data_IF_009104231356
#
_entry.id   IF_009104231356
#
_cell.length_a   1.000
_cell.length_b   1.000
_cell.length_c   1.000
_cell.angle_alpha   90.00
_cell.angle_beta   90.00
_cell.angle_gamma   90.00
#
_symmetry.space_group_name_H-M   'P 1'
#
loop_
_entity.id
_entity.type
_entity.pdbx_description
1 polymer ?
#
# COMPACT_ATOMS: atom_id res chain seq x y z
N UNK A 1 -20.89 -23.87 13.68
CA UNK A 1 -19.61 -23.65 13.39
C UNK A 1 -20.69 -21.96 13.46
N UNK A 2 -19.85 -20.90 14.00
CA UNK A 2 -20.44 -19.45 14.41
C UNK A 2 -21.29 -18.67 13.45
N UNK A 3 -21.57 -18.35 13.43
CA UNK A 3 -22.13 -16.89 12.63
C UNK A 3 -20.84 -15.93 12.30
N UNK A 4 -19.82 -15.71 13.16
CA UNK A 4 -18.82 -15.12 12.71
C UNK A 4 -17.97 -15.07 12.03
N UNK A 5 -17.36 -16.84 12.00
CA UNK A 5 -16.51 -17.54 11.69
C UNK A 5 -17.17 -17.64 9.75
N UNK A 6 -18.34 -17.88 9.70
CA UNK A 6 -18.94 -17.95 7.88
C UNK A 6 -18.51 -16.41 7.69
N UNK A 7 -19.23 -15.42 8.21
CA UNK A 7 -19.08 -14.18 7.67
C UNK A 7 -17.60 -13.90 7.56
N UNK A 8 -16.92 -14.04 8.25
CA UNK A 8 -14.99 -13.60 8.29
C UNK A 8 -14.68 -14.03 6.99
N UNK A 9 -14.63 -15.53 6.94
CA UNK A 9 -14.25 -15.90 6.11
C UNK A 9 -14.97 -16.19 4.31
N UNK A 10 -16.14 -15.33 4.55
CA UNK A 10 -17.00 -15.59 3.67
C UNK A 10 -16.50 -13.42 3.02
N UNK A 11 -16.45 -13.13 3.77
CA UNK A 11 -16.31 -11.20 3.46
C UNK A 11 -14.46 -11.85 2.92
N UNK A 12 -13.58 -12.44 3.88
CA UNK A 12 -12.62 -12.45 3.34
C UNK A 12 -11.86 -12.64 1.99
N UNK A 13 -12.68 -14.19 1.44
CA UNK A 13 -12.62 -14.31 -0.04
C UNK A 13 -13.02 -13.56 -0.88
N UNK A 14 -14.32 -12.78 -0.58
CA UNK A 14 -14.81 -11.55 -1.49
C UNK A 14 -13.73 -10.49 -1.69
N UNK A 15 -13.17 -9.85 -0.40
CA UNK A 15 -12.54 -8.90 -0.44
C UNK A 15 -11.13 -9.21 -1.25
N UNK A 16 -10.56 -10.43 -1.00
CA UNK A 16 -9.17 -10.73 -1.93
C UNK A 16 -9.60 -11.06 -3.49
N UNK A 17 -10.64 -11.32 -4.01
CA UNK A 17 -11.35 -11.47 -5.03
C UNK A 17 -11.39 -10.19 -5.49
N UNK A 18 -12.33 -8.98 -5.42
CA UNK A 18 -12.20 -8.04 -5.89
C UNK A 18 -11.25 -7.33 -5.07
N UNK A 19 -10.32 -7.49 -4.76
CA UNK A 19 -9.03 -6.54 -4.90
C UNK A 19 -7.93 -7.14 -5.53
N UNK A 20 -7.85 -8.27 -5.93
CA UNK A 20 -7.11 -8.69 -7.70
C UNK A 20 -7.57 -8.53 -8.54
N UNK A 21 -9.01 -8.43 -8.55
CA UNK A 21 -9.42 -7.66 -9.61
C UNK A 21 -9.29 -5.75 -10.08
N UNK A 22 -9.36 -5.57 -9.02
CA UNK A 22 -9.41 -4.03 -9.39
C UNK A 22 -7.59 -3.87 -9.43
N UNK A 23 -6.89 -4.53 -8.36
CA UNK A 23 -5.42 -3.94 -8.67
C UNK A 23 -4.95 -4.14 -10.14
N UNK A 24 -5.45 -5.68 -10.83
CA UNK A 24 -4.87 -6.21 -11.93
C UNK A 24 -5.21 -4.99 -13.58
N UNK A 25 -7.07 -4.35 -13.04
CA UNK A 25 -7.06 -3.42 -13.92
C UNK A 25 -6.32 -2.38 -13.93
N UNK A 26 -6.18 -1.76 -13.13
CA UNK A 26 -5.49 -0.32 -12.91
C UNK A 26 -3.72 -0.99 -12.96
N UNK A 27 -3.27 -2.25 -12.58
CA UNK A 27 -2.19 -2.36 -13.46
C UNK A 27 -2.25 -2.20 -14.88
N UNK A 28 -3.21 -3.27 -16.07
CA UNK A 28 -2.85 -3.03 -16.73
C UNK A 28 -3.23 -1.64 -17.98
N UNK A 29 -3.22 -0.33 -16.69
CA UNK A 29 -3.90 0.78 -17.07
C UNK A 29 -2.13 1.90 -16.55
N UNK A 30 -1.03 0.94 -16.22
CA UNK A 30 -0.02 1.41 -15.89
C UNK A 30 -0.02 2.44 -14.63
N UNK A 31 -1.60 2.33 -13.88
CA UNK A 31 -2.01 2.64 -12.50
C UNK A 31 -2.08 2.38 -11.37
N UNK A 32 -1.64 1.45 -11.23
CA UNK A 32 -1.58 0.50 -9.87
C UNK A 32 -1.91 0.99 -8.81
N UNK A 33 -1.02 2.08 -8.47
CA UNK A 33 -0.85 3.20 -7.36
C UNK A 33 -2.33 3.79 -6.75
N UNK A 34 -3.24 4.33 -8.04
CA UNK A 34 -4.79 4.64 -8.04
C UNK A 34 -5.57 3.99 -7.76
N UNK A 35 -5.54 2.72 -8.21
CA UNK A 35 -6.21 1.46 -8.06
C UNK A 35 -6.24 0.96 -6.30
N UNK A 36 -4.94 0.95 -5.54
CA UNK A 36 -5.07 1.00 -4.05
C UNK A 36 -5.74 1.95 -3.54
N UNK A 37 -5.58 3.23 -3.88
CA UNK A 37 -5.99 4.28 -3.50
C UNK A 37 -7.61 4.18 -3.16
N UNK A 38 -8.06 4.02 -4.32
CA UNK A 38 -9.70 3.94 -4.80
C UNK A 38 -10.33 2.95 -3.76
N UNK A 39 -9.59 1.54 -3.88
CA UNK A 39 -10.00 0.65 -3.00
C UNK A 39 -9.76 1.03 -1.40
N UNK A 40 -8.91 1.66 -1.00
CA UNK A 40 -8.47 1.87 0.25
C UNK A 40 -9.42 2.82 0.90
N UNK A 41 -9.99 3.80 0.02
CA UNK A 41 -11.35 4.65 -0.06
C UNK A 41 -12.38 4.19 0.05
N UNK A 42 -13.15 3.37 -0.85
CA UNK A 42 -14.00 2.42 -0.57
C UNK A 42 -14.46 1.89 0.61
N UNK A 43 -13.00 1.20 1.11
CA UNK A 43 -13.21 0.48 2.33
C UNK A 43 -12.72 0.98 3.27
N UNK A 44 -12.49 2.40 3.69
CA UNK A 44 -12.39 3.62 4.43
C UNK A 44 -14.13 4.19 4.40
N UNK A 45 -14.39 4.77 3.89
CA UNK A 45 -15.88 5.62 3.97
C UNK A 45 -17.03 4.43 4.39
N UNK A 46 -16.81 3.08 3.79
CA UNK A 46 -18.49 2.32 4.45
C UNK A 46 -17.98 2.36 5.98
N UNK A 47 -17.23 1.93 6.35
CA UNK A 47 -17.04 1.78 7.71
C UNK A 47 -17.32 2.87 8.12
N UNK A 48 -17.34 3.98 7.93
CA UNK A 48 -17.11 5.50 8.51
C UNK A 48 -19.29 5.22 8.07
N UNK A 49 -19.80 5.59 7.20
CA UNK A 49 -21.48 5.16 7.26
C UNK A 49 -21.75 4.00 8.33
N UNK A 50 -21.51 3.32 8.72
CA UNK A 50 -22.01 2.29 8.82
C UNK A 50 -21.90 2.92 10.60
N UNK A 51 -20.70 3.33 10.75
CA UNK A 51 -20.30 3.80 12.40
C UNK A 51 -21.35 4.78 12.89
N UNK A 52 -21.61 5.28 11.86
CA UNK A 52 -22.98 6.52 11.98
C UNK A 52 -24.32 6.13 12.02
N UNK A 53 -24.85 5.79 10.48
CA UNK A 53 -25.77 5.21 10.33
C UNK A 53 -25.99 3.19 11.34
N UNK A 54 -25.77 2.87 11.67
CA UNK A 54 -25.85 1.92 12.23
C UNK A 54 -26.73 1.99 14.01
N UNK A 55 -26.28 2.62 14.80
CA UNK A 55 -26.77 3.31 15.84
C UNK A 55 -28.40 3.85 15.92
N UNK A 56 -27.86 4.57 14.91
CA UNK A 56 -29.27 5.26 14.06
C UNK A 56 -30.12 4.57 13.45
N UNK A 57 -30.07 3.02 12.84
CA UNK A 57 -30.95 2.10 12.55
C UNK A 57 -31.68 1.34 13.39
N UNK A 58 -30.31 1.03 14.18
CA UNK A 58 -31.13 -0.05 15.44
C UNK A 58 -32.01 0.84 16.56
N UNK A 59 -31.72 2.18 17.00
CA UNK A 59 -33.11 2.98 17.66
C UNK A 59 -33.90 3.31 17.12
N UNK A 60 -33.53 3.52 15.48
CA UNK A 60 -34.95 3.82 14.70
C UNK A 60 -35.77 2.38 14.40
N UNK A 61 -35.35 1.18 14.16
CA UNK A 61 -36.10 0.30 13.51
C UNK A 61 -35.56 -1.24 14.86
N UNK A 62 -35.51 -1.31 15.34
CA UNK A 62 -34.19 -2.27 16.61
C UNK A 62 -33.45 -2.94 15.86
N UNK A 63 -32.62 -3.60 16.97
CA UNK A 63 -31.22 -4.81 16.62
C UNK A 63 -31.46 -5.41 15.32
N UNK A 64 -32.99 -6.53 14.94
CA UNK A 64 -32.87 -7.27 13.76
C UNK A 64 -33.40 -7.02 12.69
N UNK A 65 -33.99 -5.94 12.92
CA UNK A 65 -34.82 -5.21 11.67
C UNK A 65 -33.22 -4.59 10.69
N UNK A 66 -32.26 -3.86 11.69
CA UNK A 66 -31.71 -3.68 10.97
C UNK A 66 -30.14 -4.30 10.43
N UNK A 67 -30.31 -5.72 10.88
CA UNK A 67 -29.39 -6.83 10.59
C UNK A 67 -30.25 -7.22 9.65
N UNK A 68 -31.42 -6.93 9.14
CA UNK A 68 -31.88 -7.50 7.79
C UNK A 68 -31.34 -6.21 6.51
N UNK A 69 -32.03 -5.08 6.97
CA UNK A 69 -31.50 -4.21 6.04
C UNK A 69 -30.36 -4.06 5.70
N UNK A 70 -29.10 -4.33 6.49
CA UNK A 70 -27.80 -4.36 6.23
C UNK A 70 -27.88 -5.62 5.38
N UNK A 71 -28.13 -6.81 5.32
CA UNK A 71 -28.26 -7.96 4.60
C UNK A 71 -28.75 -7.62 3.26
N UNK A 72 -30.04 -6.85 3.18
CA UNK A 72 -30.39 -6.93 1.93
C UNK A 72 -29.48 -5.65 0.87
N UNK A 73 -28.76 -4.37 1.80
CA UNK A 73 -27.95 -3.60 0.96
C UNK A 73 -26.89 -4.44 0.50
N UNK A 74 -26.09 -5.61 1.37
CA UNK A 74 -25.16 -6.10 0.91
C UNK A 74 -25.74 -7.20 -0.04
N UNK A 75 -26.96 -7.56 -0.43
CA UNK A 75 -27.37 -8.33 -1.35
C UNK A 75 -27.21 -7.54 -2.55
N UNK A 76 -27.82 -5.99 -2.60
CA UNK A 76 -27.87 -5.31 -3.39
C UNK A 76 -26.37 -4.97 -4.24
N UNK A 77 -25.68 -4.71 -3.19
CA UNK A 77 -24.66 -4.01 -3.66
C UNK A 77 -23.44 -5.16 -4.20
N UNK A 78 -23.40 -6.58 -3.78
CA UNK A 78 -23.40 -8.04 -4.40
C UNK A 78 -23.57 -8.22 -5.65
N UNK A 79 -25.01 -8.09 -6.28
CA UNK A 79 -26.22 -8.35 -7.33
C UNK A 79 -24.89 -7.67 -8.59
N UNK A 80 -24.61 -6.04 -8.47
CA UNK A 80 -23.97 -5.06 -9.43
C UNK A 80 -22.72 -5.92 -9.84
N UNK A 81 -21.82 -5.98 -9.28
CA UNK A 81 -20.65 -6.47 -9.73
C UNK A 81 -20.62 -8.32 -10.20
N UNK A 82 -21.64 -9.09 -9.65
CA UNK A 82 -21.87 -10.21 -10.54
C UNK A 82 -22.32 -9.95 -12.09
N UNK A 83 -23.13 -8.97 -12.38
CA UNK A 83 -23.57 -8.25 -13.86
C UNK A 83 -22.26 -7.86 -14.78
N UNK A 84 -21.71 -7.24 -14.13
CA UNK A 84 -20.95 -5.99 -14.50
C UNK A 84 -19.02 -6.24 -14.56
N UNK A 85 -18.72 -7.40 -13.50
CA UNK A 85 -17.40 -7.68 -13.44
C UNK A 85 -17.39 -8.69 -14.72
N UNK A 86 -16.51 -8.02 -15.80
CA UNK A 86 -15.65 -8.58 -16.62
C UNK A 86 -14.34 -8.92 -16.21
N UNK A 87 -14.25 -10.39 -15.62
CA UNK A 87 -12.69 -10.06 -15.07
C UNK A 87 -11.94 -9.31 -16.38
N UNK A 88 -10.64 -8.75 -16.01
CA UNK A 88 -9.87 -8.44 -17.34
C UNK A 88 -9.06 -10.40 -17.82
N UNK A 89 -9.66 -10.15 -19.05
CA UNK A 89 -8.63 -11.31 -19.89
C UNK A 89 -7.70 -11.88 -19.22
N UNK A 90 -7.28 -12.79 -18.33
CA UNK A 90 -6.46 -13.25 -17.56
C UNK A 90 -5.50 -12.84 -18.14
N UNK A 91 -4.50 -11.58 -17.48
CA UNK A 91 -3.31 -11.34 -17.70
C UNK A 91 -2.45 -12.19 -18.20
N UNK A 92 -2.25 -12.76 -18.99
CA UNK A 92 -2.12 -14.17 -19.50
C UNK A 92 -0.94 -14.05 -18.95
N UNK A 93 -0.49 -14.76 -18.00
CA UNK A 93 0.70 -14.62 -17.22
C UNK A 93 2.09 -14.84 -18.21
N UNK A 94 2.26 -13.80 -18.76
CA UNK A 94 3.11 -14.22 -19.86
C UNK A 94 3.92 -14.56 -19.99
N UNK A 95 3.62 -15.99 -20.49
CA UNK A 95 5.05 -17.19 -20.36
C UNK A 95 6.37 -16.09 -20.59
N UNK A 96 7.39 -16.16 -20.14
CA UNK A 96 8.06 -15.25 -19.72
C UNK A 96 8.30 -15.38 -21.39
N UNK A 97 8.98 -14.45 -21.75
CA UNK A 97 9.07 -14.42 -23.16
C UNK A 97 10.40 -15.72 -23.87
N UNK A 98 9.67 -17.05 -24.26
CA UNK A 98 10.26 -17.91 -24.05
C UNK A 98 11.40 -17.89 -25.36
N UNK A 99 12.98 -17.37 -24.85
CA UNK A 99 13.68 -16.83 -25.61
C UNK A 99 13.49 -17.38 -26.66
N UNK A 100 12.90 -16.59 -27.97
CA UNK A 100 13.43 -17.39 -29.49
C UNK A 100 15.00 -17.19 -29.78
N UNK A 101 15.23 -18.66 -29.38
CA UNK A 101 16.63 -18.71 -29.71
C UNK A 101 16.71 -18.84 -31.20
N UNK A 102 16.02 -18.62 -31.87
CA UNK A 102 16.47 -18.08 -33.51
C UNK A 102 17.01 -16.43 -33.14
N UNK A 103 17.83 -16.72 -32.82
CA UNK A 103 19.64 -16.07 -33.40
C UNK A 103 19.72 -16.32 -34.37
N UNK A 104 19.05 -15.80 -35.48
CA UNK A 104 19.64 -16.05 -36.78
C UNK A 104 21.09 -15.76 -37.18
N UNK A 105 21.64 -17.50 -37.32
CA UNK A 105 22.72 -17.13 -38.27
C UNK A 105 23.53 -16.16 -38.95
N UNK A 106 23.38 -14.69 -38.50
CA UNK A 106 24.25 -13.57 -39.40
C UNK A 106 25.60 -14.20 -39.48
N UNK A 107 25.47 -14.72 -40.80
CA UNK A 107 26.71 -15.44 -41.57
C UNK A 107 27.73 -14.03 -41.88
N UNK A 108 29.07 -14.56 -41.10
CA UNK A 108 29.96 -13.59 -41.13
C UNK A 108 30.40 -13.37 -42.85
N UNK A 109 29.80 -11.91 -43.32
CA UNK A 109 30.75 -11.44 -44.69
C UNK A 109 31.95 -10.46 -44.09
N UNK A 110 32.80 -11.38 -43.92
CA UNK A 110 34.23 -10.24 -44.01
C UNK A 110 34.58 -10.04 -45.26
N UNK A 111 34.98 -8.93 -45.13
CA UNK A 111 35.17 -7.96 -46.48
C UNK A 111 36.49 -6.76 -45.29
N UNK A 112 37.69 -7.39 -45.40
CA UNK A 112 38.46 -6.66 -44.74
C UNK A 112 39.12 -5.45 -45.85
N UNK A 113 40.47 -4.80 -45.49
CA UNK A 113 40.79 -4.13 -46.24
C UNK A 113 40.34 -2.69 -46.96
N UNK A 114 41.21 -1.89 -46.39
CA UNK A 114 41.92 -0.98 -46.82
C UNK A 114 41.50 0.28 -47.30
N UNK A 115 41.78 1.61 -46.98
CA UNK A 115 43.38 2.37 -47.53
C UNK A 115 43.20 3.70 -46.85
N UNK A 116 44.58 3.94 -46.30
CA UNK A 116 45.31 5.54 -45.62
C UNK A 116 44.85 6.26 -45.99
N UNK A 117 44.85 7.61 -45.40
CA UNK A 117 45.81 8.92 -46.22
C UNK A 117 45.44 9.84 -46.55
N UNK A 118 45.42 11.21 -46.30
CA UNK A 118 45.74 12.17 -45.35
C UNK A 118 45.65 13.63 -45.45
N UNK A 119 46.04 14.76 -44.71
CA UNK A 119 46.48 16.04 -45.02
C UNK A 119 44.92 17.15 -45.53
N UNK A 120 45.00 18.54 -45.16
CA UNK A 120 45.79 19.47 -44.48
C UNK A 120 45.00 20.82 -44.09
N UNK A 121 45.48 21.33 -43.01
CA UNK A 121 44.88 22.68 -43.56
C UNK A 121 43.95 23.47 -42.04
N UNK A 122 45.20 24.24 -40.79
CA UNK A 122 45.18 25.58 -40.88
C UNK A 122 44.37 26.83 -40.84
N UNK A 123 44.13 27.20 -39.57
CA UNK A 123 44.93 28.51 -39.35
C UNK A 123 44.82 28.91 -38.33
N UNK A 124 45.97 29.72 -36.99
CA UNK A 124 45.37 29.73 -35.79
C UNK A 124 45.13 30.66 -35.40
N UNK A 125 44.96 31.20 -33.69
CA UNK A 125 46.00 31.77 -33.38
C UNK A 125 45.26 31.61 -31.46
N UNK A 126 46.02 30.72 -30.96
CA UNK A 126 47.37 31.22 -29.37
C UNK A 126 47.13 32.23 -28.60
N UNK A 127 46.53 32.15 -27.20
CA UNK A 127 47.85 31.81 -26.14
C UNK A 127 46.98 31.47 -24.91
N UNK A 128 47.16 30.35 -24.28
CA UNK A 128 48.00 30.62 -22.88
C UNK A 128 47.47 29.66 -22.15
N UNK A 129 48.45 28.16 -22.02
CA UNK A 129 49.55 27.84 -21.13
C UNK A 129 49.11 28.52 -19.91
N UNK A 130 49.08 26.94 -18.76
CA UNK A 130 49.59 26.92 -17.45
C UNK A 130 48.74 25.25 -17.05
N UNK A 131 49.75 24.14 -17.67
CA UNK A 131 49.96 22.74 -16.99
C UNK A 131 49.82 22.92 -15.98
N UNK A 132 50.18 22.32 -14.89
CA UNK A 132 50.43 20.93 -14.16
C UNK A 132 50.45 19.86 -14.56
N UNK A 133 51.43 18.66 -15.07
CA UNK A 133 51.52 17.81 -14.56
C UNK A 133 50.88 16.72 -13.17
N UNK A 134 50.11 15.90 -13.73
CA UNK A 134 50.15 15.06 -12.69
C UNK A 134 49.45 13.76 -13.66
N UNK A 135 50.49 12.58 -13.40
CA UNK A 135 50.51 11.31 -14.20
C UNK A 135 48.82 10.66 -13.69
N UNK A 136 48.86 9.60 -14.67
CA UNK A 136 48.13 8.55 -14.70
C UNK A 136 47.78 8.11 -13.40
N UNK A 137 46.03 8.12 -13.19
CA UNK A 137 45.43 6.35 -12.64
C UNK A 137 44.13 6.93 -12.62
N UNK A 138 43.58 5.39 -13.06
CA UNK A 138 42.01 5.46 -13.18
C UNK A 138 41.43 5.84 -14.98
N UNK A 139 41.75 5.12 -15.93
CA UNK A 139 41.24 4.66 -16.52
C UNK A 139 39.73 3.90 -15.50
N UNK A 140 38.62 4.58 -15.06
CA UNK A 140 37.94 4.25 -14.54
C UNK A 140 36.81 3.40 -15.81
N UNK A 141 37.30 1.99 -15.72
CA UNK A 141 36.91 0.56 -16.29
C UNK A 141 35.21 1.15 -15.77
N UNK A 142 34.17 1.49 -17.08
CA UNK A 142 33.01 1.70 -17.01
C UNK A 142 32.61 0.51 -16.87
N UNK A 143 32.63 -0.44 -15.47
CA UNK A 143 31.82 -1.36 -14.95
C UNK A 143 30.37 -0.29 -14.60
N UNK A 144 29.65 0.05 -16.02
CA UNK A 144 28.37 -0.18 -15.59
C UNK A 144 27.58 -1.44 -15.19
N UNK A 145 27.39 -1.76 -14.26
CA UNK A 145 27.04 -2.81 -13.47
C UNK A 145 26.35 -3.65 -14.11
N UNK A 146 26.47 -4.70 -15.13
CA UNK A 146 25.24 -5.55 -15.94
C UNK A 146 24.43 -5.80 -14.73
N UNK A 147 23.26 -4.98 -15.43
CA UNK A 147 22.05 -5.30 -14.61
C UNK A 147 21.47 -6.64 -15.19
N UNK A 148 22.11 -7.31 -14.48
CA UNK A 148 21.52 -8.66 -14.54
C UNK A 148 20.02 -8.67 -13.95
N UNK A 149 19.28 -9.24 -15.27
CA UNK A 149 18.26 -8.79 -15.69
C UNK A 149 17.60 -10.01 -14.43
N UNK A 150 17.24 -9.24 -13.38
CA UNK A 150 16.46 -9.92 -12.21
C UNK A 150 15.23 -10.76 -12.80
N UNK A 151 15.64 -12.08 -13.23
CA UNK A 151 13.99 -12.46 -13.57
C UNK A 151 13.15 -12.76 -12.66
N UNK A 152 11.94 -12.57 -12.63
CA UNK A 152 10.82 -12.98 -12.36
C UNK A 152 11.24 -13.58 -10.81
N UNK A 153 11.21 -13.62 -9.87
CA UNK A 153 11.19 -14.19 -8.84
C UNK A 153 10.28 -15.23 -8.38
N UNK A 154 10.57 -16.59 -7.79
CA UNK A 154 9.66 -17.85 -7.58
C UNK A 154 9.11 -16.95 -6.39
N UNK A 155 7.75 -17.68 -6.12
CA UNK A 155 7.10 -17.46 -4.67
C UNK A 155 8.13 -18.17 -3.62
N UNK A 156 8.82 -19.64 -4.09
CA UNK A 156 9.45 -19.80 -3.21
C UNK A 156 10.49 -19.03 -2.47
N UNK A 157 11.15 -18.39 -3.28
CA UNK A 157 12.44 -17.61 -3.70
C UNK A 157 11.83 -16.13 -3.10
N UNK A 158 10.74 -15.68 -3.19
CA UNK A 158 10.01 -14.95 -2.24
C UNK A 158 10.02 -14.70 -0.70
N UNK A 159 9.18 -16.46 -0.34
CA UNK A 159 9.23 -16.55 0.86
C UNK A 159 10.00 -16.89 2.01
N UNK A 160 11.39 -16.90 0.93
CA UNK A 160 12.84 -17.11 1.53
C UNK A 160 13.75 -15.87 2.07
N UNK A 161 13.08 -14.69 1.47
CA UNK A 161 13.15 -13.36 1.83
C UNK A 161 13.29 -13.26 2.75
N UNK A 162 14.02 -12.92 4.20
CA UNK A 162 14.08 -11.90 5.44
C UNK A 162 13.59 -10.50 5.10
N UNK A 163 13.24 -10.14 4.17
CA UNK A 163 12.62 -8.55 3.60
C UNK A 163 11.25 -8.72 3.39
N UNK A 164 10.71 -10.18 2.74
CA UNK A 164 9.27 -10.16 2.78
C UNK A 164 8.87 -10.50 4.34
N UNK A 165 9.60 -11.16 5.49
CA UNK A 165 8.86 -11.59 6.28
C UNK A 165 9.10 -10.14 7.45
N UNK A 166 9.99 -9.25 7.02
CA UNK A 166 9.76 -7.80 7.91
C UNK A 166 8.67 -7.28 7.35
N UNK A 167 8.58 -6.81 5.49
CA UNK A 167 7.43 -6.39 5.60
C UNK A 167 6.16 -6.98 6.02
N UNK A 168 6.10 -8.51 5.83
CA UNK A 168 4.80 -8.65 6.70
C UNK A 168 4.76 -8.65 7.56
N UNK A 169 5.50 -9.11 8.79
CA UNK A 169 5.20 -8.44 10.22
C UNK A 169 4.77 -6.90 10.30
N UNK A 170 5.53 -6.24 9.35
CA UNK A 170 5.27 -5.03 9.77
C UNK A 170 3.76 -4.54 9.30
N UNK A 171 3.29 -5.34 8.33
CA UNK A 171 2.21 -4.79 8.23
C UNK A 171 0.95 -5.52 9.06
N UNK A 172 1.18 -6.56 9.71
CA UNK A 172 0.31 -7.26 10.75
C UNK A 172 0.30 -6.07 12.15
N UNK A 173 1.68 -5.60 12.51
CA UNK A 173 1.42 -4.80 13.07
C UNK A 173 0.92 -3.34 12.86
N UNK A 174 0.65 -2.83 11.37
CA UNK A 174 0.14 -1.52 11.20
C UNK A 174 -1.50 -2.42 10.93
N UNK A 175 -1.46 -3.08 11.09
CA UNK A 175 -3.23 -3.92 10.77
C UNK A 175 -3.92 -3.72 12.38
N UNK A 176 -2.91 -3.71 13.74
CA UNK A 176 -2.98 -4.15 14.76
C UNK A 176 -3.95 -2.72 15.60
N UNK A 177 -3.60 -1.61 15.29
CA UNK A 177 -4.46 -0.18 15.72
C UNK A 177 -5.79 0.08 15.16
N UNK A 178 -5.96 -0.80 13.56
CA UNK A 178 -6.62 -0.52 12.79
C UNK A 178 -8.22 -0.85 13.34
N UNK A 179 -7.76 -2.12 13.54
CA UNK A 179 -8.83 -3.22 14.07
C UNK A 179 -9.31 -2.92 15.58
N UNK A 180 -8.04 -3.02 16.77
CA UNK A 180 -7.81 -3.03 17.88
C UNK A 180 -8.29 -1.41 18.74
N UNK A 181 -8.19 -0.02 17.54
CA UNK A 181 -8.38 0.96 18.09
C UNK A 181 -9.83 1.50 18.54
N UNK A 182 -10.87 0.55 17.57
CA UNK A 182 -12.43 0.62 17.68
C UNK A 182 -12.63 0.09 18.79
N UNK A 183 -12.38 -1.22 19.64
CA UNK A 183 -12.96 -2.14 20.12
C UNK A 183 -11.60 -1.49 21.93
N UNK A 184 -10.83 -0.57 21.66
CA UNK A 184 -10.10 -0.25 22.83
C UNK A 184 -10.77 0.98 23.11
N UNK A 185 -10.79 2.34 22.24
CA UNK A 185 -11.15 3.79 22.21
C UNK A 185 -12.64 3.86 22.54
N UNK A 186 -13.43 2.61 22.02
CA UNK A 186 -14.73 2.70 22.29
C UNK A 186 -15.11 2.42 24.05
N UNK A 187 -14.78 1.59 24.88
CA UNK A 187 -14.48 1.36 26.34
C UNK A 187 -13.95 2.33 26.91
N UNK A 188 -13.19 2.66 26.64
CA UNK A 188 -12.47 3.94 27.00
C UNK A 188 -13.00 5.13 27.34
N UNK A 189 -13.81 5.69 26.20
CA UNK A 189 -14.35 6.64 26.10
C UNK A 189 -15.26 6.76 26.70
N UNK A 190 -16.49 5.65 27.04
CA UNK A 190 -17.30 5.32 27.63
C UNK A 190 -16.79 5.20 29.51
N UNK A 191 -15.71 4.56 29.53
CA UNK A 191 -15.22 4.22 31.12
C UNK A 191 -14.67 5.55 32.01
N UNK A 192 -13.54 6.09 30.63
CA UNK A 192 -12.42 6.98 30.95
C UNK A 192 -13.01 8.46 31.04
N UNK A 193 -13.48 8.95 29.64
CA UNK A 193 -14.30 10.20 29.77
C UNK A 193 -15.82 10.21 29.79
N UNK A 194 -16.54 9.35 30.31
CA UNK A 194 -17.73 9.40 30.35
C UNK A 194 -18.30 9.96 29.22
N UNK A 195 -17.66 9.64 27.95
CA UNK A 195 -18.27 10.24 26.64
C UNK A 195 -19.73 9.96 26.02
N UNK A 196 -20.22 10.81 25.60
CA UNK A 196 -21.57 10.54 25.05
C UNK A 196 -21.48 9.30 24.11
N UNK A 197 -22.70 8.66 23.73
CA UNK A 197 -22.75 7.94 22.84
C UNK A 197 -22.60 8.77 21.26
N UNK A 198 -22.66 9.97 20.76
CA UNK A 198 -22.87 10.75 19.74
C UNK A 198 -21.36 11.20 19.64
N UNK A 199 -20.64 11.28 20.75
CA UNK A 199 -19.33 11.95 20.63
C UNK A 199 -18.51 11.08 20.35
N UNK A 200 -18.55 9.41 20.79
CA UNK A 200 -18.01 8.04 20.56
C UNK A 200 -18.27 7.98 18.63
N UNK A 201 -19.48 7.98 18.33
CA UNK A 201 -19.96 7.98 16.99
C UNK A 201 -19.53 9.04 16.05
N UNK A 202 -19.15 10.22 16.59
CA UNK A 202 -18.65 10.99 15.67
C UNK A 202 -17.24 10.95 15.27
N UNK A 203 -16.27 11.02 16.57
CA UNK A 203 -15.07 10.66 16.44
C UNK A 203 -14.82 9.57 15.68
N UNK A 204 -15.12 8.49 15.81
CA UNK A 204 -15.47 7.24 15.16
C UNK A 204 -15.33 7.50 13.10
N UNK A 205 -16.54 8.07 13.00
CA UNK A 205 -16.50 8.37 11.80
C UNK A 205 -15.44 9.15 11.15
N UNK A 206 -15.08 10.31 11.86
CA UNK A 206 -14.13 11.36 11.73
C UNK A 206 -12.37 10.57 11.27
N UNK A 207 -12.29 9.80 12.12
CA UNK A 207 -11.60 8.67 12.05
C UNK A 207 -11.38 8.21 10.73
N UNK A 208 -12.63 7.15 10.93
CA UNK A 208 -12.47 6.43 9.32
C UNK A 208 -12.68 7.07 7.68
N UNK A 209 -13.11 8.72 7.83
CA UNK A 209 -13.21 9.15 6.86
C UNK A 209 -11.82 9.50 6.21
N UNK A 210 -10.75 10.16 7.78
CA UNK A 210 -9.81 10.64 7.20
C UNK A 210 -8.89 9.72 7.10
N UNK A 211 -9.05 8.41 7.65
CA UNK A 211 -8.33 6.85 6.80
C UNK A 211 -8.16 6.84 5.82
N UNK A 212 -9.98 6.78 4.69
CA UNK A 212 -10.28 6.54 3.48
C UNK A 212 -9.99 8.44 2.89
N UNK A 213 -9.74 9.46 3.24
CA UNK A 213 -9.05 10.18 2.85
C UNK A 213 -7.32 10.28 2.32
N UNK A 214 -6.98 9.51 3.41
CA UNK A 214 -5.50 9.21 3.64
C UNK A 214 -5.01 8.06 2.36
N UNK A 215 -5.49 7.41 2.75
CA UNK A 215 -5.37 6.06 1.85
C UNK A 215 -6.16 6.64 0.31
N UNK A 216 -7.00 7.24 -0.26
CA UNK A 216 -7.19 7.88 -1.28
C UNK A 216 -5.61 8.84 -1.95
N UNK A 217 -5.45 9.74 -1.34
CA UNK A 217 -3.92 10.59 -1.33
C UNK A 217 -2.58 9.97 -1.54
N UNK A 218 -2.68 8.95 -0.64
CA UNK A 218 -1.56 7.97 -0.90
C UNK A 218 -1.22 7.21 -2.20
N UNK A 219 -2.55 6.62 -2.54
CA UNK A 219 -2.42 5.94 -3.92
C UNK A 219 -2.38 7.06 -5.06
N UNK A 220 -2.85 8.25 -5.16
CA UNK A 220 -2.39 9.29 -5.75
C UNK A 220 -0.65 10.03 -5.87
N UNK A 221 0.29 10.01 -4.94
CA UNK A 221 0.93 10.57 -4.30
C UNK A 221 2.16 9.75 -4.68
N UNK A 222 2.31 8.21 -4.24
CA UNK A 222 3.23 7.14 -4.11
C UNK A 222 3.05 6.79 -5.57
N UNK A 223 4.32 6.51 -6.12
CA UNK A 223 4.46 6.48 -7.39
C UNK A 223 4.95 7.51 -8.15
N UNK A 224 3.83 8.50 -8.51
CA UNK A 224 3.88 10.10 -9.29
C UNK A 224 5.16 10.92 -8.79
N UNK A 225 4.90 11.33 -7.49
CA UNK A 225 5.58 12.13 -6.44
C UNK A 225 6.93 12.03 -6.04
N UNK A 226 6.06 10.84 -5.15
CA UNK A 226 7.24 10.26 -4.44
C UNK A 226 7.27 8.68 -4.21
N UNK A 227 8.61 8.25 -3.58
CA UNK A 227 9.08 6.96 -3.82
C UNK A 227 8.00 5.83 -2.81
N UNK A 228 8.14 5.07 -2.99
CA UNK A 228 7.17 4.30 -2.16
C UNK A 228 7.80 3.88 -0.78
N UNK A 229 9.29 3.86 -0.45
CA UNK A 229 10.16 3.64 0.76
C UNK A 229 9.73 4.91 1.16
N UNK A 230 10.38 5.71 0.90
CA UNK A 230 10.00 7.09 1.28
C UNK A 230 9.10 7.65 2.60
N UNK A 231 7.80 7.32 1.28
CA UNK A 231 6.63 7.79 1.57
C UNK A 231 6.12 6.66 2.97
N UNK A 232 6.49 5.23 2.58
CA UNK A 232 6.25 4.06 4.00
C UNK A 232 7.20 4.62 5.55
N UNK A 233 8.27 4.75 5.09
CA UNK A 233 9.32 5.48 6.29
C UNK A 233 8.78 6.50 6.71
N UNK A 234 8.25 7.55 6.35
CA UNK A 234 7.52 8.50 6.96
C UNK A 234 6.13 8.24 7.58
N UNK A 235 5.54 7.62 7.45
CA UNK A 235 4.23 6.77 7.83
C UNK A 235 4.67 6.22 8.90
N UNK A 236 5.50 5.13 9.06
CA UNK A 236 6.41 4.70 10.00
C UNK A 236 6.80 5.88 10.94
N UNK A 237 7.66 6.44 11.07
CA UNK A 237 8.01 7.72 11.57
C UNK A 237 6.90 8.57 12.40
N UNK A 238 5.60 8.99 11.81
CA UNK A 238 4.54 9.26 12.25
C UNK A 238 3.74 8.43 13.34
N UNK A 239 3.82 7.16 12.54
CA UNK A 239 2.89 6.01 13.43
C UNK A 239 3.50 5.81 14.64
N UNK A 240 5.10 5.83 15.01
CA UNK A 240 5.71 5.71 16.17
C UNK A 240 5.57 6.94 17.24
N UNK A 241 5.46 8.28 16.59
CA UNK A 241 5.47 9.65 17.58
C UNK A 241 4.07 9.68 17.84
N UNK A 242 2.99 9.37 17.29
CA UNK A 242 1.83 8.91 17.82
C UNK A 242 1.50 8.17 18.51
N UNK A 243 2.05 6.73 18.56
CA UNK A 243 2.13 5.68 19.56
C UNK A 243 2.71 6.01 20.58
N UNK A 244 4.04 6.57 20.65
CA UNK A 244 4.90 7.25 22.00
C UNK A 244 4.10 8.30 22.52
N UNK A 245 3.31 9.39 21.78
CA UNK A 245 2.60 10.35 22.40
C UNK A 245 1.18 9.70 23.13
N UNK A 246 0.61 8.74 22.52
CA UNK A 246 -0.40 8.11 22.90
C UNK A 246 -0.36 7.38 24.32
N UNK A 247 0.63 6.17 24.59
CA UNK A 247 1.48 5.80 25.76
C UNK A 247 1.59 6.83 26.64
N UNK A 248 2.62 8.23 26.51
CA UNK A 248 2.61 8.97 27.29
C UNK A 248 1.15 9.84 28.09
N UNK A 249 0.29 10.04 27.22
CA UNK A 249 -1.19 10.36 28.21
C UNK A 249 -1.84 9.01 28.44
N UNK A 250 -1.47 7.93 28.14
CA UNK A 250 -2.01 6.51 28.73
C UNK A 250 -1.43 6.75 30.21
N UNK A 251 0.12 6.67 30.91
CA UNK A 251 0.43 6.88 31.74
C UNK A 251 0.42 8.05 32.45
N UNK A 252 0.34 9.36 32.22
CA UNK A 252 -0.18 10.41 32.95
C UNK A 252 -1.74 10.35 33.42
N UNK A 253 -2.70 9.94 32.75
CA UNK A 253 -4.13 9.60 33.57
C UNK A 253 -3.79 9.00 34.53
N UNK A 254 -4.29 9.99 35.70
CA UNK A 254 -4.09 8.97 37.11
C UNK A 254 -5.08 7.52 37.36
N UNK A 255 -4.38 6.38 37.60
CA UNK A 255 -5.00 5.45 37.71
C UNK A 255 -6.00 5.47 39.27
N UNK A 256 -7.11 5.93 38.44
CA UNK A 256 -8.12 5.99 39.73
C UNK A 256 -8.76 4.95 40.65
N UNK A 257 -7.76 4.20 40.84
CA UNK A 257 -7.38 3.27 41.90
C UNK A 257 -7.11 3.26 43.21
N UNK A 258 -7.81 4.83 43.78
CA UNK A 258 -7.77 4.93 44.95
C UNK A 258 -9.44 4.92 45.55
N UNK A 259 -10.54 3.58 45.54
CA UNK A 259 -11.22 3.59 46.37
C UNK A 259 -11.26 4.05 47.63
N UNK A 260 -11.69 4.70 47.95
CA UNK A 260 -12.10 5.69 49.31
C UNK A 260 -13.57 4.94 49.09
N UNK A 261 -13.10 3.60 50.48
CA UNK A 261 -14.27 2.74 50.97
C UNK A 261 -14.51 4.11 51.70
N UNK A 262 -15.94 4.50 51.77
CA UNK A 262 -16.74 5.49 52.75
C UNK A 262 -17.30 4.68 53.56
N UNK A 263 -16.28 4.82 54.56
CA UNK A 263 -16.81 4.48 56.02
C UNK A 263 -18.40 4.30 56.27
N UNK A 264 -18.71 3.07 56.55
CA UNK A 264 -20.34 3.35 57.28
C UNK A 264 -20.39 3.45 58.64
#
# INVERSE_FOLDING_TARGET
LSWGVLYGLSQGVAFLAVLTCCVGWFKAYGKAGHGVGWIGFCLGIWPAIFSYLGPAAVNAMGLASSFYLCAGVLVVAAILPAFFICMPDEVACAAPPTGDKTRVHREDVEVASSTSSPSKGSTAASLTDLQPDAASLNEAKSCSPESKEVGPLTMKQALLRLDFWIVWLQFLFALIPGFGIKYIISPMMINVFAAHERLQTAASFIFLVTYAVTRLFSGFVVGPCISARLFTRGLFAIQGVACAITGAFLLSVPSGGGGSEAPR
#
